data_IF_745041435744
#
_entry.id   IF_745041435744
#
_cell.length_a   1.000
_cell.length_b   1.000
_cell.length_c   1.000
_cell.angle_alpha   90.00
_cell.angle_beta   90.00
_cell.angle_gamma   90.00
#
_symmetry.space_group_name_H-M   'P 1'
#
loop_
_entity.id
_entity.type
_entity.pdbx_description
1 polymer ?
#
# COMPACT_ATOMS: atom_id res chain seq x y z
N UNK A 1 -23.43 27.64 19.55
CA UNK A 1 -22.97 25.73 19.09
C UNK A 1 -23.28 25.50 17.60
N UNK A 2 -22.73 26.16 17.37
CA UNK A 2 -22.57 26.02 15.68
C UNK A 2 -21.81 24.81 14.92
N UNK A 3 -22.53 24.05 14.50
CA UNK A 3 -22.06 22.15 13.97
C UNK A 3 -20.91 23.27 12.63
N UNK A 4 -19.59 22.20 12.43
CA UNK A 4 -18.92 22.84 11.31
C UNK A 4 -19.58 22.36 10.44
N UNK A 5 -19.72 22.48 9.14
CA UNK A 5 -20.07 22.55 7.83
C UNK A 5 -19.53 21.21 7.30
N UNK A 6 -20.53 20.26 6.89
CA UNK A 6 -20.14 19.16 6.18
C UNK A 6 -19.15 19.77 4.52
N UNK A 7 -17.99 19.11 4.49
CA UNK A 7 -17.52 18.90 3.28
C UNK A 7 -18.02 18.53 2.43
N UNK A 8 -18.65 19.44 1.33
CA UNK A 8 -19.62 18.53 -0.05
C UNK A 8 -18.10 18.44 -0.52
N UNK A 9 -18.49 17.09 -1.51
CA UNK A 9 -17.42 16.58 -2.47
C UNK A 9 -17.72 16.89 -3.68
N UNK A 10 -16.49 17.69 -4.96
CA UNK A 10 -17.02 17.93 -6.02
C UNK A 10 -17.76 16.80 -6.85
N UNK A 11 -18.80 17.29 -7.33
CA UNK A 11 -19.94 16.27 -8.36
C UNK A 11 -18.96 15.89 -9.31
N UNK A 12 -18.61 14.33 -9.67
CA UNK A 12 -18.38 14.00 -10.83
C UNK A 12 -19.81 13.53 -11.61
N UNK A 13 -19.35 14.56 -12.75
CA UNK A 13 -20.72 14.11 -14.03
C UNK A 13 -20.04 12.86 -14.42
N UNK A 14 -21.38 11.45 -14.12
CA UNK A 14 -20.94 10.63 -14.98
C UNK A 14 -21.79 11.23 -16.64
N UNK A 15 -20.55 11.14 -17.56
CA UNK A 15 -20.86 10.52 -18.69
C UNK A 15 -21.08 9.24 -18.76
N UNK A 16 -22.11 8.63 -19.26
CA UNK A 16 -22.49 7.39 -19.48
C UNK A 16 -22.25 6.85 -20.89
N UNK A 17 -21.57 5.13 -20.24
CA UNK A 17 -21.86 4.61 -21.41
C UNK A 17 -22.16 3.34 -20.27
N UNK A 18 -23.83 2.78 -20.62
CA UNK A 18 -23.84 1.47 -19.73
C UNK A 18 -23.49 0.59 -20.64
N UNK A 19 -22.35 -0.13 -20.50
CA UNK A 19 -22.46 -1.64 -21.10
C UNK A 19 -22.93 -2.47 -20.22
N UNK A 20 -24.10 -3.32 -20.74
CA UNK A 20 -25.35 -4.61 -20.55
C UNK A 20 -23.79 -5.12 -19.01
N UNK A 21 -24.70 -4.97 -18.16
CA UNK A 21 -24.54 -6.50 -16.51
C UNK A 21 -24.22 -7.65 -16.87
N UNK A 22 -23.28 -8.00 -17.52
CA UNK A 22 -23.05 -9.13 -17.58
C UNK A 22 -22.61 -9.59 -15.82
N UNK A 23 -23.02 -10.87 -15.54
CA UNK A 23 -22.80 -11.22 -14.12
C UNK A 23 -21.67 -11.54 -13.95
N UNK A 24 -21.30 -11.35 -12.71
CA UNK A 24 -19.57 -11.55 -12.41
C UNK A 24 -19.66 -12.87 -11.79
N UNK A 25 -18.90 -13.30 -12.60
CA UNK A 25 -18.79 -15.14 -12.71
C UNK A 25 -18.00 -15.38 -11.42
N UNK A 26 -18.64 -16.18 -10.79
CA UNK A 26 -17.64 -16.36 -9.59
C UNK A 26 -17.06 -17.00 -9.54
N UNK A 27 -15.58 -16.56 -10.13
CA UNK A 27 -14.17 -17.49 -10.18
C UNK A 27 -14.38 -18.03 -9.01
N UNK A 28 -13.86 -19.62 -9.04
CA UNK A 28 -13.98 -20.63 -7.95
C UNK A 28 -12.50 -21.24 -7.98
N UNK A 29 -11.50 -21.02 -9.02
CA UNK A 29 -10.27 -21.38 -8.55
C UNK A 29 -9.44 -20.08 -8.92
N UNK A 30 -7.96 -20.04 -8.24
CA UNK A 30 -6.92 -18.55 -8.86
C UNK A 30 -6.74 -19.45 -10.69
N UNK A 31 -6.79 -20.50 -10.93
CA UNK A 31 -5.97 -20.50 -12.43
C UNK A 31 -7.11 -20.02 -13.51
N UNK A 32 -8.67 -19.57 -13.08
CA UNK A 32 -9.53 -19.20 -13.65
C UNK A 32 -9.54 -17.51 -13.44
N UNK A 33 -8.79 -17.06 -12.38
CA UNK A 33 -8.75 -15.40 -12.07
C UNK A 33 -7.45 -15.38 -13.13
N UNK A 34 -6.23 -16.09 -13.10
CA UNK A 34 -4.99 -15.86 -14.04
C UNK A 34 -5.27 -15.81 -15.65
N UNK A 35 -6.59 -16.89 -15.84
CA UNK A 35 -6.56 -17.05 -17.31
C UNK A 35 -7.80 -15.28 -17.63
N UNK A 36 -8.73 -14.68 -16.75
CA UNK A 36 -9.20 -13.61 -16.95
C UNK A 36 -7.88 -12.36 -17.00
N UNK A 37 -7.25 -12.50 -15.87
CA UNK A 37 -6.22 -11.82 -15.78
C UNK A 37 -5.16 -11.47 -16.67
N UNK A 38 -4.78 -12.53 -17.50
CA UNK A 38 -3.69 -12.36 -18.73
C UNK A 38 -4.79 -11.80 -19.56
N UNK A 39 -5.76 -12.35 -20.46
CA UNK A 39 -6.39 -11.14 -21.11
C UNK A 39 -6.43 -9.49 -20.40
N UNK A 40 -7.27 -9.33 -19.44
CA UNK A 40 -6.77 -7.94 -18.96
C UNK A 40 -5.47 -7.53 -19.23
N UNK A 41 -4.51 -8.06 -18.67
CA UNK A 41 -2.65 -7.53 -18.69
C UNK A 41 -2.65 -7.15 -20.49
N UNK A 42 -2.94 -8.13 -21.11
CA UNK A 42 -2.55 -7.81 -22.18
C UNK A 42 -3.39 -6.98 -23.37
N UNK A 43 -4.51 -6.82 -23.04
CA UNK A 43 -5.43 -5.71 -23.61
C UNK A 43 -4.88 -4.33 -23.03
N UNK A 44 -4.51 -3.88 -20.96
CA UNK A 44 -4.02 -2.81 -20.78
C UNK A 44 -2.41 -2.53 -21.49
N UNK A 45 -1.42 -3.50 -22.10
CA UNK A 45 -0.28 -3.43 -22.46
C UNK A 45 -0.45 -2.63 -23.81
N UNK A 46 -1.34 -3.46 -24.96
CA UNK A 46 -1.31 -3.25 -26.23
C UNK A 46 -2.30 -1.52 -26.24
N UNK A 47 -3.12 -1.42 -25.39
CA UNK A 47 -4.13 0.47 -24.69
C UNK A 47 -2.62 1.18 -24.52
N UNK A 48 -1.76 0.61 -23.83
CA UNK A 48 -0.55 1.60 -23.59
C UNK A 48 -0.07 1.70 -24.62
N UNK A 49 0.86 0.66 -25.66
CA UNK A 49 1.36 1.06 -26.61
C UNK A 49 1.02 1.65 -27.31
N UNK A 50 -0.58 1.87 -27.60
CA UNK A 50 -1.16 2.60 -28.72
C UNK A 50 -1.17 3.88 -28.34
N UNK A 51 -0.64 4.35 -27.35
CA UNK A 51 -0.81 5.59 -26.85
C UNK A 51 0.28 6.51 -26.55
N UNK A 52 0.77 7.23 -27.79
CA UNK A 52 1.86 8.14 -27.61
C UNK A 52 2.33 8.88 -26.43
N UNK A 53 1.07 9.65 -26.07
CA UNK A 53 0.81 10.66 -25.32
C UNK A 53 0.63 10.04 -24.06
N UNK A 54 0.64 8.79 -23.55
CA UNK A 54 0.68 7.94 -22.17
C UNK A 54 1.99 8.68 -21.41
N UNK A 55 1.02 9.02 -20.26
CA UNK A 55 1.98 10.21 -19.05
C UNK A 55 1.89 8.55 -18.09
N UNK A 56 3.30 8.95 -17.08
CA UNK A 56 3.14 8.28 -16.02
C UNK A 56 2.29 8.82 -14.44
N UNK A 57 1.85 7.61 -13.91
CA UNK A 57 0.49 7.88 -13.53
C UNK A 57 1.12 8.57 -11.85
N UNK A 58 0.56 9.68 -11.59
CA UNK A 58 0.55 10.38 -10.48
C UNK A 58 -0.16 9.39 -9.20
N UNK A 59 0.52 8.72 -8.40
CA UNK A 59 0.10 7.99 -7.11
C UNK A 59 0.19 9.27 -5.92
N UNK A 60 -1.10 9.34 -5.41
CA UNK A 60 -1.12 10.20 -4.42
C UNK A 60 -1.74 9.14 -3.08
N UNK A 61 -1.07 9.98 -1.69
CA UNK A 61 -1.48 9.34 0.20
C UNK A 61 -1.95 10.52 0.38
N UNK A 62 -2.96 10.77 1.24
CA UNK A 62 -3.12 11.65 2.12
C UNK A 62 -3.06 11.41 4.10
N UNK A 63 -2.39 11.49 5.08
CA UNK A 63 -2.24 11.02 5.95
C UNK A 63 -2.32 12.17 6.86
N UNK A 64 -3.41 11.80 8.19
CA UNK A 64 -3.67 12.62 9.43
C UNK A 64 -3.77 12.05 10.67
N UNK A 65 -3.48 12.98 11.51
CA UNK A 65 -3.73 12.25 12.59
C UNK A 65 -4.97 12.77 13.57
N UNK A 66 -5.59 11.67 13.98
CA UNK A 66 -7.11 11.78 14.45
C UNK A 66 -6.75 12.14 16.22
N UNK A 67 -7.62 13.43 16.11
CA UNK A 67 -8.05 13.58 17.48
C UNK A 67 -6.74 13.78 18.33
N UNK A 68 -7.19 13.13 19.86
CA UNK A 68 -5.93 13.34 20.77
C UNK A 68 -5.02 12.15 20.81
N UNK A 69 -5.09 11.51 19.56
CA UNK A 69 -4.03 10.24 19.57
C UNK A 69 -2.88 10.06 18.96
N UNK A 70 -2.06 9.04 18.58
CA UNK A 70 -1.33 8.45 17.44
C UNK A 70 -1.73 7.54 16.53
N UNK A 71 -3.46 7.67 16.62
CA UNK A 71 -3.84 7.17 15.35
C UNK A 71 -3.43 7.73 13.95
N UNK A 72 -3.11 7.08 12.87
CA UNK A 72 -3.61 8.25 12.00
C UNK A 72 -4.13 7.36 10.67
N UNK A 73 -4.97 8.08 10.29
CA UNK A 73 -6.08 7.97 8.49
C UNK A 73 -5.36 7.95 7.73
N UNK A 74 -5.19 6.84 6.87
CA UNK A 74 -4.47 7.24 5.63
C UNK A 74 -5.42 6.77 4.21
N UNK A 75 -5.41 8.06 3.43
CA UNK A 75 -6.33 8.00 2.55
C UNK A 75 -5.26 7.93 0.88
N UNK A 76 -6.06 6.87 0.37
CA UNK A 76 -5.64 6.72 -0.65
C UNK A 76 -6.85 6.19 -2.15
N UNK A 77 -6.94 7.57 -2.83
CA UNK A 77 -8.56 7.42 -3.19
C UNK A 77 -9.82 6.92 -2.36
N UNK A 78 -10.47 6.34 -3.02
CA UNK A 78 -11.51 6.28 -1.55
C UNK A 78 -11.80 5.15 -1.26
N UNK A 79 -10.45 4.85 -0.55
CA UNK A 79 -10.14 3.63 0.90
C UNK A 79 -9.31 4.35 1.83
N UNK A 80 -9.60 3.62 2.55
CA UNK A 80 -9.10 4.06 4.40
C UNK A 80 -8.18 3.43 4.87
N UNK A 81 -7.17 3.25 5.41
CA UNK A 81 -5.98 2.52 6.01
C UNK A 81 -6.17 3.26 7.32
N UNK A 82 -6.32 2.67 8.62
CA UNK A 82 -5.66 3.18 10.01
C UNK A 82 -3.97 2.14 10.19
N UNK A 83 -3.54 3.21 10.80
CA UNK A 83 -2.10 2.95 11.13
C UNK A 83 -2.11 3.43 12.73
N UNK A 84 -2.01 2.46 14.09
CA UNK A 84 -1.59 2.83 14.95
C UNK A 84 -0.07 2.44 15.38
N UNK A 85 -0.28 2.76 16.87
CA UNK A 85 0.98 2.29 17.97
C UNK A 85 0.63 1.07 18.93
N UNK A 86 0.98 0.68 19.47
CA UNK A 86 0.90 -0.65 20.34
C UNK A 86 0.82 0.11 21.59
N UNK A 87 -0.14 -0.27 22.84
CA UNK A 87 -0.48 0.18 23.70
C UNK A 87 0.40 0.52 24.59
N UNK A 88 1.88 -0.41 24.87
CA UNK A 88 3.09 0.32 25.54
C UNK A 88 3.75 1.53 24.96
N UNK A 89 3.00 2.02 23.71
CA UNK A 89 3.62 3.60 22.80
C UNK A 89 2.85 4.08 23.05
N UNK A 90 1.66 4.51 23.83
CA UNK A 90 0.61 5.56 23.83
C UNK A 90 -0.75 5.02 22.89
N UNK A 91 -0.18 4.12 22.04
CA UNK A 91 -1.24 3.72 21.32
C UNK A 91 -2.55 2.95 21.60
N UNK A 92 -3.97 2.70 20.74
CA UNK A 92 -4.45 2.14 20.94
C UNK A 92 -4.75 0.99 20.38
N UNK A 93 -3.60 0.39 19.74
CA UNK A 93 -3.51 -1.09 18.83
C UNK A 93 -4.40 -1.07 17.73
N UNK A 94 -5.28 0.19 17.18
CA UNK A 94 -6.30 0.02 15.93
C UNK A 94 -5.45 -0.40 14.40
N UNK A 95 -4.35 -0.67 14.62
CA UNK A 95 -3.82 -0.87 13.14
C UNK A 95 -2.20 -1.19 12.72
N UNK A 96 -2.10 -1.22 12.33
CA UNK A 96 -0.57 -2.00 12.14
C UNK A 96 0.79 -0.69 12.44
N UNK A 97 1.88 -0.72 12.72
CA UNK A 97 2.40 0.54 13.13
C UNK A 97 3.33 0.51 11.29
N UNK A 98 3.75 2.11 10.89
CA UNK A 98 3.81 2.04 9.76
C UNK A 98 5.75 1.10 8.84
N UNK A 99 6.17 0.54 9.94
CA UNK A 99 7.07 -0.30 9.60
C UNK A 99 6.42 -1.50 8.94
N UNK A 100 5.72 -1.98 10.09
CA UNK A 100 4.43 -3.45 9.68
C UNK A 100 4.18 -3.02 8.61
N UNK A 101 3.34 -1.97 8.18
CA UNK A 101 2.67 -1.94 6.97
C UNK A 101 3.58 -1.46 5.36
N UNK A 102 4.67 -1.33 5.84
CA UNK A 102 5.68 -1.51 5.30
C UNK A 102 5.56 -2.79 4.66
N UNK A 103 6.26 -3.75 5.68
CA UNK A 103 6.33 -5.20 5.04
C UNK A 103 5.47 -5.97 4.61
N UNK A 104 4.12 -5.44 5.00
CA UNK A 104 2.74 -5.97 4.43
C UNK A 104 2.45 -5.14 2.92
N UNK A 105 3.34 -4.21 2.43
CA UNK A 105 2.89 -3.40 1.27
C UNK A 105 3.70 -4.48 0.09
N UNK A 106 5.21 -4.42 0.54
CA UNK A 106 6.31 -5.61 0.11
C UNK A 106 5.68 -7.02 -0.58
N UNK A 107 5.38 -7.68 0.45
CA UNK A 107 4.14 -9.25 0.44
C UNK A 107 3.00 -8.96 -0.67
N UNK A 108 2.14 -7.67 -0.40
CA UNK A 108 1.45 -7.63 -0.95
C UNK A 108 1.89 -7.22 -2.51
N UNK A 109 2.59 -6.71 -3.04
CA UNK A 109 3.05 -6.03 -4.09
C UNK A 109 3.55 -7.77 -5.47
N UNK A 110 4.61 -8.55 -4.19
CA UNK A 110 5.33 -9.69 -4.68
C UNK A 110 4.29 -10.90 -5.13
N UNK A 111 2.74 -11.04 -4.45
CA UNK A 111 1.98 -11.71 -4.58
C UNK A 111 1.22 -11.09 -5.89
N UNK A 112 1.21 -10.01 -5.77
CA UNK A 112 0.46 -9.09 -7.08
C UNK A 112 1.33 -9.12 -8.40
N UNK A 113 2.70 -9.22 -8.51
CA UNK A 113 3.51 -9.40 -9.46
C UNK A 113 3.52 -10.71 -9.56
N UNK A 114 3.81 -11.59 -8.79
CA UNK A 114 3.68 -13.21 -9.32
C UNK A 114 2.22 -13.33 -9.86
N UNK A 115 0.94 -12.82 -9.74
CA UNK A 115 -0.11 -13.67 -10.58
C UNK A 115 0.11 -12.70 -12.00
N UNK A 116 0.28 -11.73 -12.24
CA UNK A 116 0.49 -11.04 -13.16
C UNK A 116 1.70 -11.98 -14.16
N UNK A 117 2.77 -12.24 -13.68
CA UNK A 117 4.12 -13.21 -14.53
C UNK A 117 3.59 -14.29 -14.60
N UNK A 118 2.49 -15.11 -13.91
CA UNK A 118 2.25 -16.45 -14.13
C UNK A 118 1.13 -16.42 -15.11
N UNK A 119 -0.10 -15.38 -15.06
CA UNK A 119 -0.88 -14.98 -16.10
C UNK A 119 -0.31 -14.54 -17.58
N UNK A 120 0.81 -13.95 -17.39
CA UNK A 120 1.35 -13.49 -18.91
C UNK A 120 2.15 -15.02 -19.18
N UNK A 121 2.74 -15.85 -18.96
CA UNK A 121 3.33 -16.82 -19.25
C UNK A 121 2.47 -17.95 -19.27
N UNK A 122 1.07 -17.83 -18.65
CA UNK A 122 -0.10 -19.07 -19.08
C UNK A 122 0.34 -20.01 -18.02
N UNK A 123 0.82 -20.14 -16.80
CA UNK A 123 1.38 -20.75 -15.69
C UNK A 123 0.12 -21.14 -15.02
N UNK A 124 -0.53 -22.45 -14.63
CA UNK A 124 -1.19 -22.90 -13.68
C UNK A 124 -0.70 -22.49 -12.17
N UNK A 125 -1.41 -21.67 -11.44
CA UNK A 125 -0.86 -21.29 -9.87
C UNK A 125 -2.21 -22.08 -9.15
N UNK A 126 -2.18 -23.28 -8.12
CA UNK A 126 -3.08 -23.25 -6.98
C UNK A 126 -3.62 -22.17 -5.73
N UNK A 127 -1.98 -21.73 -5.36
CA UNK A 127 -1.84 -20.86 -4.34
C UNK A 127 -0.64 -20.08 -4.16
N UNK A 128 -1.18 -18.77 -3.29
CA UNK A 128 0.20 -18.11 -3.39
C UNK A 128 0.47 -17.63 -1.76
N UNK A 129 1.28 -18.03 -1.04
CA UNK A 129 1.47 -17.12 0.28
C UNK A 129 2.58 -16.27 0.10
N UNK A 130 2.60 -15.20 0.85
CA UNK A 130 3.92 -14.40 1.29
C UNK A 130 4.38 -14.17 2.84
N UNK A 131 5.24 -14.40 3.14
CA UNK A 131 5.81 -13.91 4.40
C UNK A 131 6.74 -13.54 4.37
N UNK A 132 7.33 -12.04 5.22
CA UNK A 132 7.99 -10.97 4.79
C UNK A 132 8.43 -10.49 6.38
N UNK A 133 9.24 -10.77 6.97
CA UNK A 133 10.38 -9.87 7.85
C UNK A 133 11.32 -9.31 7.75
N UNK A 134 11.40 -8.31 8.80
CA UNK A 134 12.08 -7.63 9.01
C UNK A 134 12.76 -7.01 10.40
N UNK A 135 14.35 -6.15 10.66
CA UNK A 135 14.41 -6.29 12.15
C UNK A 135 14.41 -4.06 12.30
N UNK A 136 13.85 -3.93 13.51
CA UNK A 136 13.90 -2.77 13.77
C UNK A 136 14.11 -2.59 15.43
N UNK A 137 15.51 -1.68 15.76
CA UNK A 137 15.81 -1.66 17.10
C UNK A 137 15.63 -0.50 17.54
N UNK A 138 14.82 -0.63 19.01
CA UNK A 138 14.44 0.19 19.59
C UNK A 138 15.10 1.47 19.90
N UNK A 139 16.38 1.18 19.69
CA UNK A 139 17.68 1.80 20.49
C UNK A 139 18.10 2.22 19.32
N UNK A 140 18.07 2.19 18.03
CA UNK A 140 18.48 2.74 16.57
C UNK A 140 19.12 4.33 17.26
N UNK A 141 19.85 4.52 16.43
CA UNK A 141 20.93 5.97 16.48
C UNK A 141 20.71 6.41 17.90
N UNK A 142 20.37 6.14 19.18
CA UNK A 142 21.04 6.06 20.23
C UNK A 142 22.29 6.07 20.22
N UNK A 143 22.77 6.90 21.74
CA UNK A 143 24.45 6.67 22.20
C UNK A 143 24.23 5.16 22.80
N UNK A 144 25.87 4.66 21.64
CA UNK A 144 26.24 3.22 21.94
C UNK A 144 25.84 2.28 20.87
N UNK A 145 24.56 2.70 20.28
CA UNK A 145 23.95 2.10 19.38
C UNK A 145 23.39 2.73 17.93
N UNK A 146 24.67 3.68 17.66
CA UNK A 146 24.97 4.61 16.45
C UNK A 146 25.24 4.02 15.09
N UNK A 147 25.81 2.80 15.21
CA UNK A 147 25.77 1.78 13.91
C UNK A 147 24.22 1.09 13.16
N UNK A 148 23.86 1.14 14.45
CA UNK A 148 22.21 0.65 14.12
C UNK A 148 21.55 1.49 13.03
N UNK A 149 21.06 0.82 11.64
CA UNK A 149 19.98 1.44 11.09
C UNK A 149 18.71 1.78 11.73
N UNK A 150 18.40 3.00 11.25
CA UNK A 150 17.07 3.52 11.83
C UNK A 150 15.97 3.21 11.00
N UNK A 151 15.82 2.56 9.83
CA UNK A 151 15.13 2.13 9.27
C UNK A 151 14.71 0.47 9.56
N UNK A 152 13.67 -0.50 9.05
CA UNK A 152 13.78 -1.42 8.88
C UNK A 152 14.64 -1.92 8.07
N UNK A 153 15.42 -2.91 8.72
CA UNK A 153 16.48 -4.15 8.27
C UNK A 153 16.52 -5.24 8.11
N UNK A 154 17.54 -6.08 7.39
CA UNK A 154 17.40 -7.56 7.71
C UNK A 154 16.10 -8.38 6.89
N UNK A 155 15.38 -7.18 6.19
CA UNK A 155 14.18 -7.88 5.63
C UNK A 155 14.50 -8.73 4.27
N UNK A 156 13.73 -10.13 4.98
CA UNK A 156 13.31 -11.27 4.10
C UNK A 156 12.20 -11.26 3.49
N UNK A 157 11.93 -12.07 2.77
CA UNK A 157 10.80 -12.92 2.17
C UNK A 157 10.66 -14.39 2.03
N UNK A 158 9.56 -15.30 2.80
CA UNK A 158 9.27 -16.18 1.67
C UNK A 158 7.99 -16.44 0.99
N UNK A 159 8.46 -16.95 -0.21
CA UNK A 159 7.38 -16.83 -1.35
C UNK A 159 6.89 -18.36 -1.52
N UNK A 160 5.70 -19.26 -1.20
CA UNK A 160 4.92 -20.05 -1.04
C UNK A 160 3.96 -20.24 -1.92
N UNK A 161 4.52 -21.14 -3.09
CA UNK A 161 3.60 -21.53 -4.51
C UNK A 161 3.20 -23.02 -4.35
N UNK A 162 1.93 -22.93 -4.69
CA UNK A 162 1.55 -24.26 -4.89
C UNK A 162 0.89 -24.52 -6.46
N UNK A 163 1.56 -25.22 -7.00
CA UNK A 163 1.57 -25.16 -8.72
C UNK A 163 1.89 -26.60 -9.20
N UNK A 164 1.11 -27.08 -9.80
CA UNK A 164 1.58 -27.95 -11.34
C UNK A 164 2.82 -27.97 -11.92
N UNK A 165 3.42 -26.79 -12.35
CA UNK A 165 4.34 -25.96 -13.32
C UNK A 165 5.91 -27.04 -12.30
N UNK A 166 6.92 -27.24 -13.40
CA UNK A 166 8.21 -27.29 -12.73
C UNK A 166 8.36 -26.91 -11.75
N UNK A 167 9.65 -26.90 -10.97
CA UNK A 167 10.61 -26.46 -10.14
C UNK A 167 11.42 -25.47 -10.79
N UNK A 168 11.40 -25.81 -12.24
CA UNK A 168 12.50 -25.20 -12.93
C UNK A 168 11.77 -24.03 -14.06
N UNK A 169 10.47 -23.73 -13.85
CA UNK A 169 9.25 -23.04 -14.21
C UNK A 169 9.18 -22.08 -13.21
N UNK A 170 8.42 -22.41 -11.68
CA UNK A 170 8.75 -21.74 -10.76
C UNK A 170 9.82 -20.97 -10.20
N UNK A 171 10.93 -21.55 -10.23
CA UNK A 171 12.47 -20.86 -10.23
C UNK A 171 12.55 -19.58 -11.25
N UNK A 172 12.62 -19.81 -12.38
CA UNK A 172 11.95 -18.55 -13.53
C UNK A 172 11.01 -17.61 -13.39
N UNK A 173 9.86 -18.40 -12.79
CA UNK A 173 9.03 -17.23 -12.48
C UNK A 173 9.23 -16.06 -11.33
N UNK A 174 9.65 -16.59 -10.47
CA UNK A 174 10.44 -15.90 -9.25
C UNK A 174 11.44 -14.86 -9.78
N UNK A 175 12.66 -15.42 -10.16
CA UNK A 175 13.42 -14.33 -10.65
C UNK A 175 12.86 -13.23 -11.74
N UNK A 176 11.88 -13.38 -12.75
CA UNK A 176 11.12 -12.66 -13.16
C UNK A 176 10.29 -11.79 -12.34
N UNK A 177 9.79 -11.88 -11.38
CA UNK A 177 8.73 -11.43 -10.14
C UNK A 177 9.86 -10.32 -9.40
N UNK A 178 10.82 -10.63 -9.00
CA UNK A 178 12.23 -9.73 -8.65
C UNK A 178 12.15 -8.58 -9.31
N UNK A 179 12.87 -9.28 -10.61
CA UNK A 179 13.40 -8.11 -11.64
C UNK A 179 12.50 -6.78 -11.76
N UNK A 180 10.92 -7.47 -11.51
CA UNK A 180 10.22 -6.13 -12.05
C UNK A 180 9.12 -5.86 -10.98
N UNK A 181 8.84 -6.39 -9.57
CA UNK A 181 8.28 -5.99 -8.51
C UNK A 181 8.44 -4.08 -8.25
N UNK A 182 7.70 -3.65 -8.40
CA UNK A 182 8.02 -2.06 -8.12
C UNK A 182 8.52 -1.96 -7.06
N UNK A 183 7.62 -2.87 -5.59
CA UNK A 183 8.21 -2.20 -4.03
C UNK A 183 9.59 -2.90 -3.89
N UNK A 184 9.56 -3.72 -4.52
CA UNK A 184 10.95 -4.57 -4.31
C UNK A 184 12.09 -4.09 -4.54
N UNK A 185 11.81 -3.77 -5.66
CA UNK A 185 13.07 -2.35 -6.82
C UNK A 185 13.02 -1.42 -6.03
N UNK A 186 11.90 -0.85 -5.61
CA UNK A 186 12.07 0.59 -4.60
C UNK A 186 12.87 0.47 -3.38
N UNK A 187 12.32 -0.62 -2.63
CA UNK A 187 13.25 -0.84 -1.42
C UNK A 187 14.91 -1.57 -1.59
N UNK A 188 15.42 -1.89 -2.82
CA UNK A 188 16.43 -1.86 -2.81
C UNK A 188 17.45 -0.41 -3.45
N UNK A 189 16.62 0.06 -3.94
CA UNK A 189 17.12 1.28 -4.59
C UNK A 189 16.77 2.54 -3.94
N UNK A 190 18.30 3.51 -3.54
CA UNK A 190 17.94 4.68 -2.91
C UNK A 190 17.16 5.62 -3.89
N UNK A 191 16.45 6.22 -3.19
CA UNK A 191 15.64 7.68 -3.55
C UNK A 191 15.15 8.77 -3.58
N UNK A 192 15.09 9.90 -4.38
CA UNK A 192 15.48 11.16 -3.53
C UNK A 192 13.68 11.51 -3.22
N UNK A 193 13.86 11.99 -2.20
CA UNK A 193 12.42 12.61 -1.49
C UNK A 193 12.78 14.01 -0.96
N UNK A 194 11.82 14.88 -2.01
CA UNK A 194 11.53 16.21 -1.34
C UNK A 194 10.92 16.53 -0.13
N UNK A 195 10.65 17.16 0.63
CA UNK A 195 9.24 17.59 1.25
C UNK A 195 9.60 19.08 1.50
N UNK A 196 8.26 19.48 1.55
CA UNK A 196 8.06 21.05 1.87
C UNK A 196 7.21 21.36 3.63
N UNK A 197 7.66 22.12 3.70
CA UNK A 197 6.48 22.19 5.43
C UNK A 197 6.25 23.46 4.88
N UNK A 198 5.11 23.10 5.75
CA UNK A 198 4.00 24.23 5.58
C UNK A 198 3.58 24.24 7.18
N UNK A 199 3.65 25.47 7.86
CA UNK A 199 3.35 25.52 9.10
C UNK A 199 2.08 26.96 9.19
N UNK A 200 1.35 26.94 9.87
CA UNK A 200 0.39 27.99 10.33
C UNK A 200 0.20 28.08 11.50
N UNK A 201 0.40 29.18 12.03
CA UNK A 201 0.15 29.40 13.85
C UNK A 201 -1.59 29.70 14.28
N UNK A 202 -2.05 28.57 15.09
CA UNK A 202 -3.16 28.70 15.57
C UNK A 202 -3.10 29.84 16.25
N UNK A 203 -4.65 30.15 16.44
CA UNK A 203 -4.73 31.08 17.76
C UNK A 203 -5.03 31.06 18.61
N UNK A 204 -4.67 32.23 19.73
CA UNK A 204 -4.47 31.68 21.30
C UNK A 204 -6.18 30.52 21.85
N UNK A 205 -5.86 29.86 22.19
CA UNK A 205 -6.84 29.57 22.77
C UNK A 205 -7.36 30.53 23.72
N UNK A 206 -8.78 30.61 23.46
CA UNK A 206 -9.63 31.42 24.54
C UNK A 206 -9.80 31.48 26.10
N UNK A 207 -8.84 31.82 26.49
CA UNK A 207 -8.51 32.05 28.59
C UNK A 207 -10.05 31.30 28.70
N UNK A 208 -10.88 30.33 29.07
CA UNK A 208 -11.35 30.08 29.96
C UNK A 208 -11.23 30.42 31.26
N UNK A 209 -10.47 31.36 31.91
CA UNK A 209 -10.72 31.86 33.10
C UNK A 209 -11.43 33.04 33.56
N UNK A 210 -12.43 32.70 33.90
CA UNK A 210 -13.94 33.69 34.28
C UNK A 210 -15.18 32.48 34.54
N UNK A 211 -15.21 32.15 35.32
CA UNK A 211 -17.00 31.55 35.93
C UNK A 211 -16.46 30.93 37.37
N UNK A 212 -15.65 30.91 38.70
CA UNK A 212 -15.82 31.10 39.21
C UNK A 212 -15.43 32.04 40.63
N UNK A 213 -16.28 33.15 40.44
CA UNK A 213 -16.66 34.20 41.36
C UNK A 213 -18.36 34.58 41.35
N UNK A 214 -18.91 33.54 42.00
CA UNK A 214 -20.07 34.25 42.52
C UNK A 214 -20.96 33.12 43.74
#
# INVERSE_FOLDING_TARGET
MERPESFAAPGFAASGNASANEPISIMTTLNEYLTQKRAAWLAKKEAARSNPDLKANVLKAQVRALGRSGVREIRIRDFQVISDSPADFAGYNLGPASPELQLGVLGSCLTHITLIQAAERGLSIDSIDVEVTGEQHPLAQQPGFEHIPIFPHNIRYTLDIVSPESAETIRALHEAVEAVCPIFNLLKQPQTIDGELRHTVSAPAASTAQAQAA
#
